data_IF_348339500713
#
_entry.id   IF_348339500713
#
_cell.length_a   1.000
_cell.length_b   1.000
_cell.length_c   1.000
_cell.angle_alpha   90.00
_cell.angle_beta   90.00
_cell.angle_gamma   90.00
#
_symmetry.space_group_name_H-M   'P 1'
#
loop_
_entity.id
_entity.type
_entity.pdbx_description
1 polymer ?
#
# COMPACT_ATOMS: atom_id res chain seq x y z
N UNK A 1 -36.72 9.21 -5.71
CA UNK A 1 -35.96 8.04 -5.69
C UNK A 1 -34.54 8.26 -6.37
N UNK A 2 -33.53 8.17 -5.23
CA UNK A 2 -31.91 8.06 -5.58
C UNK A 2 -31.20 7.88 -4.35
N UNK A 3 -31.41 6.73 -3.45
CA UNK A 3 -30.47 6.66 -2.32
C UNK A 3 -29.42 5.04 -2.51
N UNK A 4 -28.61 5.52 -3.47
CA UNK A 4 -27.48 4.41 -3.99
C UNK A 4 -26.08 4.89 -4.13
N UNK A 5 -25.96 6.02 -4.41
CA UNK A 5 -24.66 6.14 -4.56
C UNK A 5 -23.01 7.01 -3.24
N UNK A 6 -24.06 6.82 -2.36
CA UNK A 6 -22.93 6.94 -0.63
C UNK A 6 -22.02 5.72 -0.57
N UNK A 7 -22.82 5.03 -0.66
CA UNK A 7 -21.89 3.84 0.17
C UNK A 7 -20.79 2.90 -0.63
N UNK A 8 -20.57 3.25 -1.87
CA UNK A 8 -19.85 2.76 -2.71
C UNK A 8 -18.30 3.58 -2.73
N UNK A 9 -18.40 5.04 -2.69
CA UNK A 9 -17.51 5.67 -2.78
C UNK A 9 -16.76 5.58 -1.22
N UNK A 10 -17.01 5.70 -0.16
CA UNK A 10 -16.44 5.69 1.00
C UNK A 10 -16.21 3.92 1.10
N UNK A 11 -16.00 2.79 0.35
CA UNK A 11 -15.41 1.80 0.36
C UNK A 11 -14.34 1.68 -0.29
N UNK A 12 -14.19 2.41 -1.70
CA UNK A 12 -13.02 2.66 -2.66
C UNK A 12 -11.81 3.48 -1.71
N UNK A 13 -12.58 4.95 -0.79
CA UNK A 13 -11.30 5.47 0.06
C UNK A 13 -10.66 4.51 1.17
N UNK A 14 -11.51 4.00 1.97
CA UNK A 14 -10.65 2.63 3.06
C UNK A 14 -9.73 1.95 1.57
N UNK A 15 -10.17 1.13 1.28
CA UNK A 15 -8.67 0.55 0.14
C UNK A 15 -7.79 1.21 -0.11
N UNK A 16 -8.22 2.56 -0.78
CA UNK A 16 -7.17 3.14 -1.18
C UNK A 16 -6.19 3.72 0.14
N UNK A 17 -6.54 4.46 1.21
CA UNK A 17 -5.96 4.28 2.52
C UNK A 17 -5.10 3.19 3.03
N UNK A 18 -5.60 2.35 2.80
CA UNK A 18 -5.20 1.05 3.53
C UNK A 18 -4.44 0.71 2.72
N UNK A 19 -4.13 0.62 1.50
CA UNK A 19 -3.38 0.60 0.43
C UNK A 19 -1.71 1.60 1.02
N UNK A 20 -2.11 2.87 0.79
CA UNK A 20 -1.16 4.04 1.07
C UNK A 20 -0.16 3.66 2.86
N UNK A 21 -1.02 2.61 3.71
CA UNK A 21 -0.76 2.61 4.75
C UNK A 21 0.08 1.61 4.73
N UNK A 22 0.09 0.22 3.70
CA UNK A 22 1.07 -0.37 3.62
C UNK A 22 2.11 -0.16 3.09
N UNK A 23 2.00 0.65 1.88
CA UNK A 23 3.37 0.98 0.96
C UNK A 23 4.39 1.72 2.16
N UNK A 24 3.58 2.68 2.60
CA UNK A 24 3.98 3.34 3.90
C UNK A 24 5.17 2.45 5.27
N UNK A 25 4.38 1.67 5.28
CA UNK A 25 5.19 0.73 6.36
C UNK A 25 6.54 -0.34 5.73
N UNK A 26 6.04 -0.73 4.72
CA UNK A 26 6.75 -1.55 4.06
C UNK A 26 8.15 -0.53 3.47
N UNK A 27 8.01 0.67 2.80
CA UNK A 27 8.98 1.52 2.94
C UNK A 27 9.95 2.09 4.15
N UNK A 28 9.34 2.02 4.98
CA UNK A 28 9.86 2.45 6.51
C UNK A 28 10.84 0.84 6.94
N UNK A 29 10.15 -0.16 6.77
CA UNK A 29 10.76 -1.25 7.09
C UNK A 29 11.90 -1.52 6.43
N UNK A 30 11.84 -1.27 4.81
CA UNK A 30 12.72 -1.89 3.50
C UNK A 30 13.89 -0.92 3.74
N UNK A 31 13.82 0.61 4.38
CA UNK A 31 15.01 1.83 4.95
C UNK A 31 15.28 1.41 5.68
N UNK A 32 15.03 1.23 6.87
CA UNK A 32 15.29 0.65 8.32
C UNK A 32 15.94 -0.58 8.24
N UNK A 33 16.00 -1.39 7.96
CA UNK A 33 16.77 -3.67 7.75
C UNK A 33 17.12 -3.51 7.20
N UNK A 34 16.44 -2.91 5.56
CA UNK A 34 16.67 -3.39 4.36
C UNK A 34 16.02 -4.54 3.59
N UNK A 35 15.66 -4.89 1.98
CA UNK A 35 14.91 -5.36 1.57
C UNK A 35 14.91 -6.82 1.70
N UNK A 36 16.17 -7.50 1.62
CA UNK A 36 16.53 -8.72 2.40
C UNK A 36 15.55 -9.81 3.24
N UNK A 37 16.10 -8.82 4.46
CA UNK A 37 15.75 -9.13 5.96
C UNK A 37 14.07 -8.68 6.35
N UNK A 38 13.83 -7.59 5.34
CA UNK A 38 12.42 -7.74 5.78
C UNK A 38 11.06 -8.77 5.06
N UNK A 39 10.29 -8.98 5.86
CA UNK A 39 9.44 -10.05 5.80
C UNK A 39 8.36 -9.53 5.46
N UNK A 40 7.19 -9.97 5.12
CA UNK A 40 5.77 -9.59 4.76
C UNK A 40 4.91 -9.71 6.02
N UNK A 41 5.32 -10.19 6.97
CA UNK A 41 4.70 -10.67 8.44
C UNK A 41 5.13 -9.26 9.33
N UNK A 42 6.66 -8.73 9.13
CA UNK A 42 7.01 -7.37 9.89
C UNK A 42 6.02 -6.30 9.19
N UNK A 43 5.92 -6.56 7.67
CA UNK A 43 5.06 -5.12 7.40
C UNK A 43 3.69 -5.29 7.93
N UNK A 44 3.04 -6.37 7.99
CA UNK A 44 1.71 -6.84 8.47
C UNK A 44 1.75 -6.54 9.83
N UNK A 45 2.67 -6.57 11.16
CA UNK A 45 2.58 -6.48 12.18
C UNK A 45 2.87 -4.65 12.60
N UNK A 46 3.18 -4.17 11.68
CA UNK A 46 3.07 -2.41 11.57
C UNK A 46 1.66 -2.04 11.09
N UNK A 47 1.50 -2.68 10.08
CA UNK A 47 0.17 -1.96 9.79
C UNK A 47 -1.18 -2.43 9.57
N UNK A 48 -1.25 -3.78 11.00
CA UNK A 48 -2.29 -4.49 11.03
C UNK A 48 -2.66 -5.42 9.46
N UNK A 49 -4.25 -6.13 9.58
CA UNK A 49 -4.40 -6.75 8.10
C UNK A 49 -3.87 -8.25 8.32
N UNK A 50 -4.19 -9.35 7.03
CA UNK A 50 -3.59 -10.43 6.77
C UNK A 50 -2.86 -10.66 6.16
N UNK A 51 -1.98 -11.61 5.67
CA UNK A 51 -1.13 -12.30 4.87
C UNK A 51 -1.63 -12.30 3.39
N UNK A 52 -3.05 -12.92 3.67
CA UNK A 52 -3.83 -12.82 2.48
C UNK A 52 -4.51 -11.50 2.11
N UNK A 53 -4.25 -10.60 2.52
CA UNK A 53 -4.77 -9.23 1.63
C UNK A 53 -3.64 -8.92 1.52
N UNK A 54 -2.01 -8.58 1.80
CA UNK A 54 -1.58 -8.42 1.26
C UNK A 54 -0.90 -9.21 -0.23
N UNK A 55 -1.07 -10.64 -0.02
CA UNK A 55 -0.47 -11.37 -1.03
C UNK A 55 -1.93 -10.80 -2.38
N UNK A 56 -2.97 -10.91 -1.67
CA UNK A 56 -4.05 -10.52 -3.17
C UNK A 56 -4.15 -9.23 -3.51
N UNK A 57 -3.24 -8.02 -3.15
CA UNK A 57 -3.40 -7.31 -3.33
C UNK A 57 -1.49 -6.85 -4.84
N UNK A 58 -0.85 -7.53 -4.01
CA UNK A 58 0.51 -7.39 -4.33
C UNK A 58 1.14 -8.76 -5.24
N UNK A 59 0.85 -9.93 -4.62
CA UNK A 59 1.61 -10.67 -5.11
C UNK A 59 2.33 -11.86 -4.22
N UNK A 60 3.60 -10.82 -3.91
CA UNK A 60 4.84 -10.93 -3.48
C UNK A 60 5.46 -9.74 -2.87
N UNK A 61 6.55 -10.06 -1.93
CA UNK A 61 7.01 -9.12 -1.70
C UNK A 61 7.79 -8.46 -2.94
N UNK A 62 8.09 -8.72 -3.64
CA UNK A 62 8.82 -8.01 -5.06
C UNK A 62 7.83 -7.15 -5.41
N UNK A 63 6.53 -7.90 -5.37
CA UNK A 63 5.06 -7.15 -6.51
C UNK A 63 4.82 -6.21 -5.59
N UNK A 64 5.19 -6.19 -3.90
CA UNK A 64 4.60 -5.29 -3.31
C UNK A 64 5.79 -3.77 -3.28
N UNK A 65 7.36 -4.35 -3.80
CA UNK A 65 7.93 -3.47 -3.66
C UNK A 65 7.64 -2.68 -4.87
N UNK A 66 7.71 -3.37 -6.14
CA UNK A 66 7.31 -2.24 -7.55
C UNK A 66 6.01 -1.47 -7.17
N UNK A 67 5.25 -2.00 -6.20
CA UNK A 67 4.02 -1.21 -5.97
C UNK A 67 4.66 0.24 -5.20
N UNK A 68 5.43 -0.13 -4.45
CA UNK A 68 6.09 0.82 -3.59
C UNK A 68 7.03 2.24 -4.43
N UNK A 69 7.61 1.61 -5.36
CA UNK A 69 8.46 2.11 -6.66
C UNK A 69 7.50 3.18 -7.54
N UNK A 70 6.31 2.31 -7.83
CA UNK A 70 5.33 2.95 -8.97
C UNK A 70 4.91 4.36 -7.96
N UNK A 71 3.91 4.16 -6.96
CA UNK A 71 3.79 5.03 -5.88
C UNK A 71 4.68 6.02 -5.45
N UNK A 72 6.00 5.99 -5.51
CA UNK A 72 7.12 7.06 -5.11
C UNK A 72 6.78 8.23 -6.25
N UNK A 73 7.20 7.02 -7.58
CA UNK A 73 7.50 7.83 -8.82
C UNK A 73 6.61 8.99 -9.63
N UNK A 74 4.97 8.00 -9.56
CA UNK A 74 3.98 9.30 -9.38
C UNK A 74 3.87 10.33 -8.36
N UNK A 75 4.39 10.29 -6.95
CA UNK A 75 4.05 11.29 -6.24
C UNK A 75 5.02 12.13 -6.30
N UNK A 76 6.39 11.70 -6.77
CA UNK A 76 7.65 12.60 -7.59
C UNK A 76 7.29 13.77 -8.57
N UNK A 77 7.21 12.61 -9.80
CA UNK A 77 6.35 13.15 -11.40
C UNK A 77 5.13 14.26 -10.70
N UNK A 78 4.18 13.87 -9.48
CA UNK A 78 2.71 14.91 -9.39
C UNK A 78 3.60 16.01 -8.84
N UNK A 79 4.46 16.15 -8.04
CA UNK A 79 4.83 17.11 -7.50
C UNK A 79 6.15 18.15 -8.33
N UNK A 80 6.63 17.74 -9.22
CA UNK A 80 7.33 18.26 -10.61
C UNK A 80 6.48 19.10 -11.01
N UNK A 81 5.23 18.44 -11.78
CA UNK A 81 4.56 19.47 -12.38
C UNK A 81 3.13 20.06 -12.12
N UNK A 82 3.77 20.96 -10.70
CA UNK A 82 3.00 22.04 -10.34
C UNK A 82 3.05 23.24 -10.62
#
# INVERSE_FOLDING_TARGET
>A
MKKADKVTDTKSERTKLRRKTILRAAAELFFEQGYATTSIDAIIERTGGSKRTIYSEFGSKEGLFLALVADNADRAISALSL
#
